data_IF_010084311833
#
_entry.id   IF_010084311833
#
_cell.length_a   1.000
_cell.length_b   1.000
_cell.length_c   1.000
_cell.angle_alpha   90.00
_cell.angle_beta   90.00
_cell.angle_gamma   90.00
#
_symmetry.space_group_name_H-M   'P 1'
#
loop_
_entity.id
_entity.type
_entity.pdbx_description
1 polymer ?
#
# COMPACT_ATOMS: atom_id res chain seq x y z
N UNK A 1 11.48 11.49 -11.56
CA UNK A 1 10.58 10.68 -12.48
C UNK A 1 9.07 10.52 -12.45
N UNK A 2 8.16 11.05 -13.19
CA UNK A 2 6.77 11.06 -12.94
C UNK A 2 6.45 9.82 -12.53
N UNK A 3 5.48 10.03 -11.65
CA UNK A 3 4.42 8.78 -11.37
C UNK A 3 4.33 7.32 -12.53
N UNK A 4 4.03 7.82 -13.87
CA UNK A 4 3.86 7.30 -14.73
C UNK A 4 5.10 6.19 -15.06
N UNK A 5 6.21 7.16 -15.03
CA UNK A 5 7.45 6.75 -15.55
C UNK A 5 8.16 5.26 -14.08
N UNK A 6 7.04 5.91 -13.34
CA UNK A 6 7.84 5.26 -11.65
C UNK A 6 6.95 3.60 -12.41
N UNK A 7 5.51 3.68 -12.21
CA UNK A 7 4.73 2.38 -12.83
C UNK A 7 5.83 1.83 -13.78
N UNK A 8 5.67 2.25 -14.93
CA UNK A 8 6.81 1.69 -15.93
C UNK A 8 7.79 0.83 -15.27
N UNK A 9 8.97 1.53 -14.76
CA UNK A 9 9.85 1.14 -14.07
C UNK A 9 9.41 -0.65 -13.35
N UNK A 10 8.42 -0.09 -12.51
CA UNK A 10 7.82 -1.84 -11.38
C UNK A 10 7.47 -2.52 -12.71
N UNK A 11 6.72 -2.26 -14.16
CA UNK A 11 6.26 -2.98 -14.85
C UNK A 11 7.44 -3.93 -15.46
N UNK A 12 8.63 -3.48 -16.14
CA UNK A 12 9.33 -3.35 -17.02
C UNK A 12 10.98 -3.73 -15.88
N UNK A 13 11.26 -3.78 -14.92
CA UNK A 13 12.17 -4.16 -14.19
C UNK A 13 12.13 -5.12 -13.04
N UNK A 14 12.39 -6.36 -13.06
CA UNK A 14 11.82 -7.57 -12.36
C UNK A 14 12.70 -6.82 -11.12
N UNK A 15 13.91 -6.04 -10.71
CA UNK A 15 14.04 -5.63 -9.32
C UNK A 15 13.71 -4.19 -9.20
N UNK A 16 12.74 -3.93 -9.38
CA UNK A 16 12.41 -2.05 -9.89
C UNK A 16 13.77 -1.34 -9.90
N UNK A 17 14.89 -1.72 -10.52
CA UNK A 17 15.99 -1.05 -10.56
C UNK A 17 15.86 -0.63 -12.28
N UNK A 18 16.48 0.59 -13.02
CA UNK A 18 16.73 1.06 -14.18
C UNK A 18 18.34 1.11 -14.95
N UNK A 19 18.97 -0.06 -14.53
CA UNK A 19 19.70 -0.05 -15.10
C UNK A 19 20.95 0.56 -16.01
N UNK A 20 20.02 0.58 -16.89
CA UNK A 20 20.46 1.47 -18.43
C UNK A 20 19.72 2.85 -18.90
N UNK A 21 20.36 3.59 -19.59
CA UNK A 21 19.67 5.09 -20.37
C UNK A 21 18.29 4.34 -21.29
N UNK A 22 19.00 3.38 -21.72
CA UNK A 22 18.23 2.74 -22.88
C UNK A 22 17.09 2.16 -22.15
N UNK A 23 17.05 1.60 -21.21
CA UNK A 23 15.84 1.23 -20.21
C UNK A 23 15.06 2.53 -19.41
N UNK A 24 15.68 3.04 -19.30
CA UNK A 24 15.02 4.43 -18.74
C UNK A 24 13.95 5.36 -19.76
N UNK A 25 14.49 5.46 -21.15
CA UNK A 25 14.38 5.90 -22.56
C UNK A 25 12.65 4.91 -22.68
N UNK A 26 12.81 3.63 -22.76
CA UNK A 26 11.93 2.97 -22.71
C UNK A 26 10.60 3.06 -21.87
N UNK A 27 10.96 3.44 -20.51
CA UNK A 27 9.98 3.43 -19.39
C UNK A 27 9.42 4.86 -19.71
N UNK A 28 10.24 6.27 -19.93
CA UNK A 28 9.87 7.17 -20.41
C UNK A 28 8.61 7.42 -22.16
N UNK A 29 9.18 6.90 -22.70
CA UNK A 29 8.00 6.20 -23.49
C UNK A 29 6.52 5.19 -23.52
N UNK A 30 6.67 4.57 -22.89
CA UNK A 30 5.70 3.85 -22.28
C UNK A 30 5.29 4.89 -21.69
N UNK A 31 5.04 5.42 -20.79
CA UNK A 31 4.67 6.03 -19.73
C UNK A 31 3.66 7.17 -20.51
N UNK A 32 4.44 7.24 -21.73
CA UNK A 32 3.94 8.77 -22.89
C UNK A 32 2.78 7.81 -23.83
N UNK A 33 2.77 6.90 -24.42
CA UNK A 33 2.04 6.03 -24.82
C UNK A 33 0.80 5.44 -24.39
N UNK A 34 0.84 5.22 -22.94
CA UNK A 34 0.15 5.01 -22.35
C UNK A 34 -0.93 6.30 -21.72
N UNK A 35 -0.50 7.16 -21.25
CA UNK A 35 -0.56 8.16 -20.79
C UNK A 35 -2.02 9.27 -22.31
N UNK A 36 -1.50 8.89 -23.56
CA UNK A 36 -2.09 9.36 -24.60
C UNK A 36 -3.02 8.47 -25.43
N UNK A 37 -2.88 7.07 -25.18
CA UNK A 37 -2.97 5.72 -25.79
C UNK A 37 -4.86 6.05 -26.23
N UNK A 38 -5.61 7.32 -25.32
CA UNK A 38 -7.19 7.19 -25.19
C UNK A 38 -7.55 9.06 -25.91
N UNK A 39 -6.58 9.30 -26.65
CA UNK A 39 -6.40 10.56 -26.98
C UNK A 39 -5.63 11.85 -26.22
N UNK A 40 -5.88 12.91 -26.46
CA UNK A 40 -5.48 14.33 -26.14
C UNK A 40 -6.07 14.44 -24.65
N UNK A 41 -7.48 14.20 -24.13
CA UNK A 41 -7.81 14.38 -23.17
C UNK A 41 -7.11 13.68 -22.09
N UNK A 42 -6.09 13.59 -21.25
CA UNK A 42 -5.45 12.92 -20.27
C UNK A 42 -5.96 13.04 -18.93
N UNK A 43 -6.73 13.30 -18.47
CA UNK A 43 -7.65 13.23 -17.17
C UNK A 43 -7.70 12.64 -16.87
N UNK A 44 -8.40 11.09 -17.07
CA UNK A 44 -8.70 10.02 -16.46
C UNK A 44 -7.49 9.01 -16.99
N UNK A 45 -6.38 9.14 -17.94
CA UNK A 45 -5.20 8.36 -17.56
C UNK A 45 -4.34 9.38 -17.11
N UNK A 46 -4.77 10.32 -16.12
CA UNK A 46 -3.54 10.75 -14.88
C UNK A 46 -4.28 9.87 -13.90
N UNK A 47 -5.44 9.80 -13.69
CA UNK A 47 -6.19 9.67 -12.13
C UNK A 47 -5.70 8.00 -12.35
N UNK A 48 -5.86 6.97 -13.39
CA UNK A 48 -5.82 6.26 -13.21
C UNK A 48 -4.46 5.77 -12.90
N UNK A 49 -3.34 6.21 -13.65
CA UNK A 49 -2.04 6.28 -13.20
C UNK A 49 -1.67 6.76 -11.55
N UNK A 50 -2.13 7.48 -11.00
CA UNK A 50 -2.27 7.87 -9.67
C UNK A 50 -2.75 6.58 -8.92
N UNK A 51 -3.84 6.37 -9.13
CA UNK A 51 -4.63 5.10 -8.45
C UNK A 51 -4.18 4.07 -8.63
N UNK A 52 -3.21 3.44 -9.73
CA UNK A 52 -2.30 2.25 -9.93
C UNK A 52 -0.75 2.55 -8.77
N UNK A 53 -0.51 3.82 -9.15
CA UNK A 53 0.38 4.00 -8.72
C UNK A 53 0.48 4.04 -6.39
N UNK A 54 -0.53 4.56 -6.51
CA UNK A 54 -1.35 4.36 -4.85
C UNK A 54 -1.54 2.67 -4.15
N UNK A 55 -2.11 1.85 -5.57
CA UNK A 55 -2.18 0.56 -5.21
C UNK A 55 -0.90 0.06 -5.42
N UNK A 56 -0.14 0.34 -5.62
CA UNK A 56 1.42 -0.57 -5.50
C UNK A 56 2.68 0.14 -4.99
N UNK A 57 2.15 1.35 -4.35
CA UNK A 57 3.73 1.98 -3.75
C UNK A 57 4.30 0.78 -2.68
N UNK A 58 5.42 0.75 -2.57
CA UNK A 58 5.88 -0.04 -1.24
C UNK A 58 6.38 0.44 -0.21
N UNK A 59 5.69 0.23 0.55
CA UNK A 59 5.68 0.54 2.34
C UNK A 59 6.30 0.26 3.23
N UNK A 60 7.65 -0.85 2.64
CA UNK A 60 8.56 -1.26 3.86
C UNK A 60 7.95 -2.46 4.37
N UNK A 61 8.58 -3.13 5.01
CA UNK A 61 8.74 -4.45 5.25
C UNK A 61 7.76 -4.48 6.78
N UNK A 62 6.93 -4.78 7.10
CA UNK A 62 6.31 -5.19 8.66
C UNK A 62 6.50 -6.40 9.43
N UNK A 63 6.93 -6.24 10.84
CA UNK A 63 7.39 -7.53 11.58
C UNK A 63 6.15 -8.73 11.32
N UNK A 64 6.80 -9.83 10.81
CA UNK A 64 5.60 -10.77 10.65
C UNK A 64 4.56 -10.72 9.44
N UNK A 65 4.47 -9.76 8.83
CA UNK A 65 3.97 -9.49 7.34
C UNK A 65 4.68 -9.81 6.29
N UNK A 66 5.70 -9.44 6.43
CA UNK A 66 6.93 -8.79 5.12
C UNK A 66 6.38 -7.82 4.55
N UNK A 67 6.71 -7.65 2.92
CA UNK A 67 7.07 -6.28 2.21
C UNK A 67 5.13 -5.91 2.65
N UNK A 68 4.98 -4.27 2.06
CA UNK A 68 3.45 -3.79 2.67
C UNK A 68 3.89 -2.91 0.83
N UNK A 69 2.76 -2.99 0.40
CA UNK A 69 2.23 -2.32 -0.79
C UNK A 69 1.32 -1.97 -1.28
N UNK A 70 1.45 -0.93 -1.25
CA UNK A 70 -0.31 -0.11 -1.30
C UNK A 70 -0.42 0.87 -0.67
N UNK A 71 -1.60 1.67 -0.69
CA UNK A 71 -2.23 2.14 0.58
C UNK A 71 -3.00 1.54 1.65
N UNK A 72 -3.99 0.78 1.09
CA UNK A 72 -5.01 -0.06 1.40
C UNK A 72 -4.45 -1.18 2.36
N UNK A 73 -3.46 -2.24 1.89
CA UNK A 73 -1.92 -2.86 3.32
C UNK A 73 -1.29 -1.94 4.25
N UNK A 74 -1.05 -0.48 3.62
CA UNK A 74 -0.51 0.01 4.25
C UNK A 74 -1.06 0.64 5.78
N UNK A 75 -2.42 1.11 5.13
CA UNK A 75 -3.66 1.82 6.35
C UNK A 75 -3.94 0.83 7.10
N UNK A 76 -4.11 -0.57 6.78
CA UNK A 76 -4.54 -2.07 7.30
C UNK A 76 -3.31 -2.51 8.36
N UNK A 77 -2.15 -2.73 7.79
CA UNK A 77 -0.75 -3.02 8.45
C UNK A 77 0.10 -2.49 9.52
N UNK A 78 0.19 -0.95 8.98
CA UNK A 78 0.74 0.14 9.92
C UNK A 78 -0.13 0.90 11.00
N UNK A 79 -1.62 0.55 10.15
CA UNK A 79 -2.10 1.72 11.59
C UNK A 79 -3.42 0.65 11.94
N UNK A 80 -3.51 -0.11 11.60
CA UNK A 80 -4.79 -1.15 11.41
C UNK A 80 -6.37 -0.52 11.63
N UNK A 81 -6.18 0.71 10.27
CA UNK A 81 -7.08 1.12 9.68
C UNK A 81 -7.77 0.21 8.76
N UNK A 82 -8.81 0.24 8.39
CA UNK A 82 -9.62 -0.04 7.22
C UNK A 82 -9.82 0.89 6.39
N UNK A 83 -9.35 0.55 5.17
CA UNK A 83 -9.27 1.47 3.63
C UNK A 83 -10.63 1.92 3.17
N UNK A 84 -11.71 1.25 2.88
CA UNK A 84 -12.93 1.72 2.62
C UNK A 84 -13.62 2.55 3.52
N UNK A 85 -13.30 2.44 5.12
CA UNK A 85 -13.90 3.14 6.07
C UNK A 85 -13.16 4.62 6.06
N UNK A 86 -11.90 4.75 5.80
CA UNK A 86 -10.92 5.88 5.65
C UNK A 86 -11.42 6.37 4.09
N UNK A 87 -11.52 5.79 3.06
CA UNK A 87 -12.05 6.87 2.48
C UNK A 87 -13.95 7.32 2.37
N UNK A 88 -14.21 6.65 2.93
CA UNK A 88 -16.00 7.29 3.49
C UNK A 88 -15.73 8.22 4.13
N UNK A 89 -14.31 7.97 5.10
CA UNK A 89 -14.14 9.81 5.85
C UNK A 89 -13.93 10.38 5.86
N UNK A 90 -13.23 10.40 4.27
CA UNK A 90 -12.73 11.66 3.61
C UNK A 90 -13.75 12.21 3.01
N UNK A 91 -14.75 11.51 2.50
CA UNK A 91 -15.73 11.97 1.12
C UNK A 91 -16.85 12.73 2.43
N UNK A 92 -17.16 13.60 2.94
CA UNK A 92 -18.20 14.18 3.37
C UNK A 92 -19.79 13.64 3.12
N UNK A 93 -19.78 13.18 1.76
CA UNK A 93 -21.37 12.77 1.62
C UNK A 93 -21.70 11.36 1.51
N UNK A 94 -20.31 10.71 1.68
CA UNK A 94 -20.51 9.47 2.42
C UNK A 94 -20.47 9.27 3.39
N UNK A 95 -19.33 10.01 4.65
CA UNK A 95 -20.35 9.81 5.98
C UNK A 95 -20.35 10.88 6.52
N UNK A 96 -21.74 11.33 6.07
CA UNK A 96 -21.52 12.71 6.55
C UNK A 96 -21.93 13.25 8.50
N UNK A 97 -22.26 11.99 9.15
CA UNK A 97 -21.97 11.67 10.72
C UNK A 97 -20.88 11.76 11.76
N UNK A 98 -19.74 11.63 10.58
CA UNK A 98 -18.69 11.59 10.78
C UNK A 98 -17.67 12.71 11.20
N UNK A 99 -17.59 12.32 12.61
CA UNK A 99 -16.86 13.48 13.40
C UNK A 99 -15.23 13.95 12.64
N UNK A 100 -14.73 15.43 13.21
CA UNK A 100 -14.31 15.96 12.05
C UNK A 100 -12.79 15.34 12.71
N UNK A 101 -12.71 14.97 13.80
CA UNK A 101 -11.56 14.25 14.81
C UNK A 101 -11.28 12.54 13.89
N UNK A 102 -12.38 11.51 13.77
CA UNK A 102 -12.21 10.85 12.55
C UNK A 102 -11.87 10.83 11.40
N UNK A 103 -12.24 12.40 10.37
CA UNK A 103 -11.61 12.67 9.11
C UNK A 103 -10.36 13.11 9.41
N UNK A 104 -10.00 13.87 10.30
CA UNK A 104 -8.76 14.23 10.55
C UNK A 104 -7.85 12.92 10.41
N UNK A 105 -7.85 12.13 11.48
CA UNK A 105 -6.97 11.07 11.65
C UNK A 105 -7.21 9.90 10.37
N UNK A 106 -7.97 9.83 9.63
CA UNK A 106 -7.98 9.44 7.98
C UNK A 106 -7.15 10.07 7.29
N UNK A 107 -7.68 11.27 7.48
CA UNK A 107 -6.35 12.52 6.52
C UNK A 107 -4.75 12.20 6.43
N UNK A 108 -4.77 12.60 7.97
CA UNK A 108 -3.24 12.13 8.55
C UNK A 108 -2.96 10.58 8.59
N UNK A 109 -3.48 9.60 8.68
CA UNK A 109 -2.85 8.46 8.17
C UNK A 109 -2.56 8.25 6.55
N UNK A 110 -3.39 8.51 5.62
CA UNK A 110 -3.31 8.54 4.27
C UNK A 110 -1.91 9.29 3.95
N UNK A 111 -2.20 10.55 4.10
CA UNK A 111 -0.96 11.09 3.75
C UNK A 111 0.45 10.61 4.21
N UNK A 112 0.27 10.37 5.34
CA UNK A 112 1.34 9.88 6.31
C UNK A 112 2.13 8.61 5.08
N UNK A 113 1.77 7.95 4.71
CA UNK A 113 1.87 6.76 3.84
C UNK A 113 2.25 7.23 2.68
N UNK A 114 2.02 8.49 1.84
CA UNK A 114 2.17 8.82 0.86
C UNK A 114 3.32 9.49 0.76
N UNK A 115 3.97 10.18 1.99
CA UNK A 115 5.01 10.41 2.50
C UNK A 115 6.27 9.79 2.75
N UNK A 116 5.77 8.93 3.14
CA UNK A 116 6.54 7.36 3.62
C UNK A 116 7.46 6.64 2.39
N UNK A 117 6.14 6.83 1.52
CA UNK A 117 6.99 6.09 0.47
C UNK A 117 8.35 6.65 -0.56
N UNK A 118 8.53 7.83 -0.02
CA UNK A 118 9.90 8.40 -0.19
C UNK A 118 11.24 7.93 0.24
N UNK A 119 11.00 7.09 1.30
CA UNK A 119 11.62 6.01 2.05
C UNK A 119 11.43 5.32 3.22
N UNK A 120 10.58 4.45 2.51
CA UNK A 120 9.65 3.63 3.71
C UNK A 120 10.13 3.33 4.44
N UNK A 121 11.57 2.48 4.28
CA UNK A 121 12.18 1.66 5.48
C UNK A 121 13.08 2.61 6.87
N UNK A 122 12.74 3.83 6.39
CA UNK A 122 13.45 5.04 7.16
C UNK A 122 11.81 5.12 8.04
N UNK A 123 10.99 5.71 7.12
CA UNK A 123 9.91 7.15 7.46
C UNK A 123 8.73 5.71 8.48
N UNK A 124 9.03 4.88 8.19
CA UNK A 124 8.08 3.65 8.98
C UNK A 124 8.73 2.56 9.96
N UNK A 125 9.89 3.21 10.48
CA UNK A 125 10.14 2.61 11.42
C UNK A 125 11.32 3.39 12.45
N UNK A 126 12.71 3.79 12.26
CA UNK A 126 13.12 5.00 13.10
C UNK A 126 13.44 6.68 12.92
N UNK A 127 13.02 6.89 11.89
CA UNK A 127 12.31 8.36 11.09
C UNK A 127 10.68 8.42 11.25
N UNK A 128 9.72 8.06 12.12
CA UNK A 128 8.58 8.26 12.43
C UNK A 128 8.44 9.68 12.72
N UNK A 129 9.17 10.32 14.18
CA UNK A 129 9.11 11.70 14.49
C UNK A 129 9.29 12.80 13.00
N UNK A 130 10.29 12.29 12.01
CA UNK A 130 10.68 12.93 10.65
C UNK A 130 9.37 12.92 10.05
N UNK A 131 8.58 11.98 9.50
CA UNK A 131 7.25 11.90 9.09
C UNK A 131 6.30 12.38 9.25
N UNK A 132 6.22 12.47 10.86
CA UNK A 132 5.58 13.11 11.41
C UNK A 132 5.16 14.78 10.85
N UNK A 133 6.45 15.37 10.95
CA UNK A 133 6.60 16.82 11.34
C UNK A 133 6.59 16.98 9.86
N UNK A 134 6.70 15.88 8.65
CA UNK A 134 6.47 16.25 6.96
C UNK A 134 5.36 16.00 6.60
N UNK A 135 4.11 15.10 7.78
CA UNK A 135 3.01 15.04 6.90
C UNK A 135 2.24 16.59 8.34
N UNK A 136 2.26 17.41 8.91
CA UNK A 136 1.68 18.03 9.61
C UNK A 136 1.92 19.58 8.39
N UNK A 137 3.31 19.80 8.06
CA UNK A 137 3.69 20.47 6.94
C UNK A 137 2.53 20.46 5.46
N UNK A 138 2.46 18.93 4.85
CA UNK A 138 1.56 19.11 3.72
C UNK A 138 0.66 19.11 4.48
N UNK A 139 -0.07 18.96 5.20
CA UNK A 139 -1.54 18.92 5.75
C UNK A 139 -1.77 20.66 5.72
N UNK A 140 -1.03 21.56 6.24
CA UNK A 140 -0.84 22.99 6.33
C UNK A 140 -0.87 23.29 4.40
N UNK A 141 -0.31 22.93 3.89
CA UNK A 141 0.07 22.97 2.39
C UNK A 141 -0.90 22.55 1.43
N UNK A 142 -2.22 21.67 1.97
CA UNK A 142 -2.90 21.25 1.34
C UNK A 142 -4.28 22.05 1.89
N UNK A 143 -4.20 22.78 3.14
CA UNK A 143 -5.39 23.89 3.33
C UNK A 143 -4.55 25.01 2.59
N UNK A 144 -3.38 25.85 2.64
CA UNK A 144 -3.30 26.70 1.92
C UNK A 144 -3.59 26.70 0.80
N UNK A 145 -3.50 25.50 0.09
CA UNK A 145 -3.89 25.44 -1.44
C UNK A 145 -5.32 25.17 -1.98
N UNK A 146 -6.22 25.18 -0.94
CA UNK A 146 -7.63 25.17 -0.89
C UNK A 146 -8.57 23.94 -1.06
N UNK A 147 -7.43 22.48 -0.71
CA UNK A 147 -7.69 21.25 -1.04
C UNK A 147 -8.37 20.89 0.39
N UNK A 148 -8.20 21.49 1.69
CA UNK A 148 -8.81 20.68 2.97
C UNK A 148 -9.21 22.12 3.16
N UNK A 149 -10.41 22.05 4.45
CA UNK A 149 -11.05 22.99 4.83
C UNK A 149 -9.90 23.44 6.29
N UNK A 150 -10.24 24.51 6.95
CA UNK A 150 -9.61 24.85 8.08
C UNK A 150 -9.80 23.80 9.29
N UNK A 151 -11.14 23.42 9.56
CA UNK A 151 -11.24 22.89 10.54
C UNK A 151 -10.87 21.26 10.23
N UNK A 152 -11.05 20.71 9.43
CA UNK A 152 -10.17 19.61 8.86
C UNK A 152 -8.64 19.30 9.00
N UNK A 153 -7.98 20.79 8.52
CA UNK A 153 -6.91 20.55 8.65
C UNK A 153 -6.25 20.34 10.37
N UNK A 154 -7.44 21.40 11.19
CA UNK A 154 -6.74 21.95 12.73
C UNK A 154 -7.27 20.43 13.27
N UNK A 155 -7.76 19.58 12.78
CA UNK A 155 -8.67 18.31 13.55
C UNK A 155 -7.82 17.40 12.89
N UNK A 156 -6.84 17.11 11.70
CA UNK A 156 -5.73 16.27 11.46
C UNK A 156 -4.47 16.69 11.94
N UNK A 157 -4.26 18.26 12.21
CA UNK A 157 -3.30 18.63 13.28
C UNK A 157 -3.29 17.96 14.71
N UNK A 158 -4.65 17.97 15.19
CA UNK A 158 -5.13 17.57 16.42
C UNK A 158 -4.40 16.16 16.63
N UNK A 159 -4.33 15.08 16.22
CA UNK A 159 -4.48 13.84 16.02
C UNK A 159 -3.22 13.26 16.34
N UNK A 160 -2.78 12.02 16.51
CA UNK A 160 -1.28 11.64 16.51
C UNK A 160 -1.26 9.93 15.73
N UNK A 161 -0.44 10.05 15.00
CA UNK A 161 -0.41 8.57 14.72
C UNK A 161 -0.16 7.44 15.36
N UNK A 162 -0.67 6.49 15.41
CA UNK A 162 -0.82 5.45 16.56
C UNK A 162 -0.54 4.22 15.19
N UNK A 163 0.79 3.97 15.93
CA UNK A 163 1.32 2.53 15.16
C UNK A 163 0.81 1.61 15.28
N UNK A 164 0.22 0.11 14.47
CA UNK A 164 0.26 -1.21 15.03
C UNK A 164 1.18 -1.89 15.89
N UNK A 165 0.57 -2.40 17.22
CA UNK A 165 1.83 -2.65 18.11
C UNK A 165 1.75 -4.25 17.43
N UNK A 166 2.75 -4.77 16.67
CA UNK A 166 2.61 -6.48 16.23
C UNK A 166 2.98 -7.06 17.84
N UNK A 167 3.59 -6.82 18.44
CA UNK A 167 3.58 -7.73 19.63
C UNK A 167 2.26 -8.45 20.49
N UNK A 168 1.09 -7.29 20.15
CA UNK A 168 0.18 -7.66 20.99
C UNK A 168 -1.27 -8.58 20.26
N UNK A 169 -0.91 -8.65 19.14
CA UNK A 169 -2.17 -8.57 17.90
C UNK A 169 -1.63 -10.32 17.94
N UNK A 170 -2.66 -11.34 18.40
CA UNK A 170 -2.63 -12.40 17.71
C UNK A 170 -2.64 -12.73 16.35
N UNK A 171 -1.19 -13.43 15.53
CA UNK A 171 -1.16 -13.97 14.16
C UNK A 171 -2.22 -13.32 12.91
N UNK A 172 -1.38 -12.07 12.58
CA UNK A 172 -1.51 -12.29 11.37
C UNK A 172 -0.67 -12.81 10.12
N UNK A 173 0.19 -13.59 11.27
CA UNK A 173 1.61 -14.49 11.23
C UNK A 173 0.60 -16.61 10.36
N UNK A 174 -0.56 -16.20 11.03
CA UNK A 174 -1.05 -17.28 10.67
C UNK A 174 -1.57 -17.93 9.48
N UNK A 175 -1.85 -16.54 8.50
CA UNK A 175 -2.11 -16.98 6.52
C UNK A 175 -1.07 -17.07 6.05
N UNK A 176 0.36 -16.03 6.15
CA UNK A 176 1.52 -16.24 5.73
C UNK A 176 2.19 -17.64 5.62
N UNK A 177 2.67 -17.96 6.77
CA UNK A 177 3.25 -18.84 7.48
C UNK A 177 2.35 -20.13 7.69
N UNK A 178 1.57 -20.52 6.68
CA UNK A 178 0.66 -21.59 6.07
C UNK A 178 1.55 -22.44 4.90
N UNK A 179 2.48 -23.28 5.14
CA UNK A 179 3.53 -24.03 4.14
C UNK A 179 2.37 -24.24 2.46
N UNK A 180 0.91 -24.53 3.04
CA UNK A 180 0.17 -24.81 1.86
C UNK A 180 -0.20 -23.50 1.37
N UNK A 181 -0.54 -21.90 1.66
CA UNK A 181 -0.54 -21.05 1.01
C UNK A 181 0.98 -20.59 0.37
N UNK A 182 2.22 -20.59 0.54
CA UNK A 182 3.16 -20.91 0.21
C UNK A 182 3.72 -21.71 -1.06
N UNK A 183 3.54 -22.76 -0.80
CA UNK A 183 2.76 -23.56 -1.90
C UNK A 183 2.11 -23.30 -2.84
N UNK A 184 1.02 -23.07 -2.65
CA UNK A 184 -0.10 -22.34 -3.51
C UNK A 184 0.39 -21.48 -4.36
N UNK A 185 1.14 -20.18 -3.59
CA UNK A 185 1.66 -19.20 -4.27
C UNK A 185 2.58 -19.24 -5.39
N UNK A 186 3.53 -20.54 -5.22
CA UNK A 186 4.94 -20.90 -6.02
C UNK A 186 4.19 -21.88 -7.04
N UNK A 187 3.57 -22.39 -7.16
CA UNK A 187 2.76 -23.01 -8.32
C UNK A 187 1.72 -21.94 -8.87
N UNK A 188 1.08 -21.18 -8.71
CA UNK A 188 0.38 -20.19 -9.22
C UNK A 188 1.06 -19.18 -9.96
N UNK A 189 2.39 -18.91 -9.27
CA UNK A 189 4.06 -18.33 -10.23
C UNK A 189 4.21 -19.25 -11.55
N UNK A 190 3.91 -20.22 -11.05
CA UNK A 190 5.21 -21.06 -12.07
C UNK A 190 3.61 -21.72 -13.11
N UNK A 191 2.97 -21.53 -12.55
CA UNK A 191 0.94 -21.72 -14.26
C UNK A 191 1.37 -20.17 -14.69
N UNK A 192 1.55 -19.33 -14.36
CA UNK A 192 1.69 -17.82 -14.86
C UNK A 192 2.63 -17.34 -15.65
N UNK A 193 3.55 -18.62 -15.29
CA UNK A 193 5.05 -17.68 -15.98
C UNK A 193 5.64 -16.52 -15.21
N UNK A 194 5.14 -16.16 -13.95
CA UNK A 194 5.63 -14.60 -13.43
C UNK A 194 6.36 -15.12 -12.30
N UNK A 195 6.98 -14.06 -11.49
CA UNK A 195 8.10 -14.22 -10.55
C UNK A 195 6.91 -13.95 -9.98
N UNK A 196 6.92 -14.44 -8.07
CA UNK A 196 6.09 -14.40 -7.21
C UNK A 196 5.65 -13.12 -6.66
N UNK A 197 7.00 -12.06 -7.00
CA UNK A 197 7.05 -10.22 -6.47
C UNK A 197 5.49 -9.81 -7.85
N UNK A 198 5.75 -10.31 -9.02
CA UNK A 198 4.74 -9.84 -9.97
C UNK A 198 3.35 -10.29 -9.68
N UNK A 199 2.96 -11.71 -9.45
CA UNK A 199 2.04 -12.54 -8.76
C UNK A 199 1.35 -11.37 -7.77
N UNK A 200 2.06 -11.18 -6.74
CA UNK A 200 1.58 -10.12 -5.47
C UNK A 200 0.80 -8.96 -5.77
N UNK A 201 1.11 -8.62 -6.98
CA UNK A 201 0.81 -7.49 -7.34
C UNK A 201 -0.63 -7.02 -8.24
N UNK A 202 -0.92 -8.33 -8.71
CA UNK A 202 -2.38 -8.73 -9.86
C UNK A 202 -3.52 -8.51 -9.29
N UNK A 203 -3.27 -8.16 -7.83
CA UNK A 203 -4.76 -8.61 -6.87
C UNK A 203 -5.57 -9.88 -7.35
N UNK A 204 -4.72 -10.88 -7.28
CA UNK A 204 -5.67 -12.04 -7.49
C UNK A 204 -6.22 -13.03 -6.39
N UNK A 205 -7.76 -13.14 -6.90
CA UNK A 205 -7.93 -13.93 -5.78
C UNK A 205 -7.75 -15.44 -6.65
N UNK A 206 -7.75 -16.46 -6.05
CA UNK A 206 -7.64 -17.69 -6.65
C UNK A 206 -8.35 -18.58 -5.87
N UNK A 207 -9.34 -19.76 -5.88
CA UNK A 207 -9.20 -21.13 -5.49
C UNK A 207 -8.54 -21.91 -5.64
N UNK A 208 -7.76 -22.33 -4.35
CA UNK A 208 -7.59 -23.72 -4.14
C UNK A 208 -7.97 -25.14 -3.60
N UNK A 209 -7.49 -25.99 -3.95
CA UNK A 209 -8.17 -27.26 -3.51
C UNK A 209 -7.51 -27.99 -2.25
N UNK A 210 -7.32 -27.24 -1.62
CA UNK A 210 -6.35 -27.08 0.12
C UNK A 210 -7.52 -26.49 0.95
N UNK A 211 -8.02 -28.02 1.51
CA UNK A 211 -9.23 -27.86 3.01
C UNK A 211 -8.46 -26.99 3.80
N UNK A 212 -9.20 -25.99 4.27
CA UNK A 212 -8.43 -25.19 5.42
C UNK A 212 -8.26 -26.31 7.01
N UNK A 213 -9.33 -26.80 6.86
CA UNK A 213 -9.76 -27.63 8.33
C UNK A 213 -8.73 -28.34 8.29
N UNK A 214 -8.01 -29.53 7.59
CA UNK A 214 -7.12 -30.46 7.42
C UNK A 214 -5.74 -29.72 7.46
N UNK A 215 -5.46 -28.19 6.71
CA UNK A 215 -4.37 -27.97 6.75
C UNK A 215 -3.72 -27.18 8.03
N UNK A 216 -4.72 -26.81 8.95
CA UNK A 216 -4.60 -26.49 10.38
C UNK A 216 -4.42 -27.24 11.49
N UNK A 217 -5.01 -28.66 10.63
CA UNK A 217 -4.62 -29.90 11.78
C UNK A 217 -3.64 -30.13 11.48
N UNK A 218 -2.79 -30.35 10.36
CA UNK A 218 -1.62 -31.09 9.82
C UNK A 218 -0.44 -29.61 10.75
N UNK A 219 -0.69 -28.68 10.44
CA UNK A 219 -0.24 -27.39 10.98
C UNK A 219 0.26 -27.69 12.42
N UNK A 220 -0.78 -27.93 12.81
CA UNK A 220 -0.87 -28.01 14.60
C UNK A 220 0.24 -29.34 15.34
N UNK A 221 -0.30 -30.39 14.46
CA UNK A 221 0.34 -31.17 14.38
C UNK A 221 1.90 -31.32 14.64
N UNK A 222 2.23 -30.36 13.26
CA UNK A 222 3.30 -30.23 12.86
C UNK A 222 4.64 -29.23 13.95
N UNK A 223 3.85 -28.88 14.73
CA UNK A 223 4.24 -27.63 15.56
C UNK A 223 4.14 -28.26 17.03
N UNK A 224 3.40 -29.59 17.09
CA UNK A 224 3.49 -29.92 18.61
C UNK A 224 5.06 -31.12 18.19
N UNK A 225 5.18 -31.53 17.31
CA UNK A 225 6.22 -32.37 17.49
C UNK A 225 7.58 -31.60 17.20
N UNK A 226 7.49 -30.40 17.00
CA UNK A 226 8.85 -29.48 17.40
C UNK A 226 9.42 -29.07 18.17
N UNK A 227 8.56 -28.98 19.26
CA UNK A 227 8.54 -29.22 20.71
C UNK A 227 8.74 -30.13 21.49
#
# INVERSE_FOLDING_TARGET
SPLATQLEKYRHSPDGLTLSAGEKLRQMISASVRAYQQGPQTLEARQRIVRDYLNSVPLSAAPGHGEVHGLADGLRIWYGADFERSNALLDPHRSPEASLAERGLALRQMLSLMIAQRRPSYYLAQGRHDMEALTESHIRLLASGGLIDADLRDAALAQKLQYRDWQQEPNLRAVESDKGISVARSRLSNLLGMPLYDLDRLDLAARSTLQRDLQQQVSTYLQNLAN
#
